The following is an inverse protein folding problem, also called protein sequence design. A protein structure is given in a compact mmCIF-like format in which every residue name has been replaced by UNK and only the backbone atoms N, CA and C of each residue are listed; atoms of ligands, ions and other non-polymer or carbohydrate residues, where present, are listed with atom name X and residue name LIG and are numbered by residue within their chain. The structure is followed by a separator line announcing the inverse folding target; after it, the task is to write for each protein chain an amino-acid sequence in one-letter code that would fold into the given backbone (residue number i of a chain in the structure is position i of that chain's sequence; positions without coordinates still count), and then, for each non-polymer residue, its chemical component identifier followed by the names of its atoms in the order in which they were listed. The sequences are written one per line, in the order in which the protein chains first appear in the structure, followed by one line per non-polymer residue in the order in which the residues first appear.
data_IF_829055662835
#
_entry.id   IF_829055662835
#
_cell.length_a   1.000
_cell.length_b   1.000
_cell.length_c   1.000
_cell.angle_alpha   90.00
_cell.angle_beta   90.00
_cell.angle_gamma   90.00
#
_symmetry.space_group_name_H-M   'P 1'
#
loop_
_entity.id
_entity.type
_entity.pdbx_description
1 polymer ?
#
# COMPACT_ATOMS: atom_id res chain seq x y z
N UNK A 1 18.45 2.63 -22.28
CA UNK A 1 17.56 4.11 -21.43
C UNK A 1 16.25 3.86 -21.27
N UNK A 2 16.29 4.47 -20.32
CA UNK A 2 15.30 4.02 -18.83
C UNK A 2 13.96 5.03 -19.56
N UNK A 3 12.78 4.12 -19.68
CA UNK A 3 11.33 4.56 -19.30
C UNK A 3 10.80 5.18 -18.41
N UNK A 4 10.92 6.53 -17.52
CA UNK A 4 10.53 6.64 -16.81
C UNK A 4 8.90 6.09 -16.55
N UNK A 5 8.49 5.65 -15.73
CA UNK A 5 7.32 4.54 -15.23
C UNK A 5 5.95 5.78 -15.50
N UNK A 6 5.15 5.54 -16.77
CA UNK A 6 4.41 6.55 -16.95
C UNK A 6 3.62 7.28 -15.88
N UNK A 7 3.09 6.85 -14.89
CA UNK A 7 2.07 6.60 -14.03
C UNK A 7 2.56 7.35 -12.86
N UNK A 8 3.94 7.98 -12.61
CA UNK A 8 4.43 8.87 -11.77
C UNK A 8 4.45 10.70 -12.20
N UNK A 9 3.46 10.81 -13.54
CA UNK A 9 3.11 12.00 -13.72
C UNK A 9 2.01 12.64 -12.90
N UNK A 10 2.78 13.86 -12.25
CA UNK A 10 1.82 14.75 -11.66
C UNK A 10 0.45 14.64 -10.64
N UNK A 11 0.87 13.90 -9.85
CA UNK A 11 -0.44 13.29 -8.69
C UNK A 11 -0.12 14.60 -7.84
N UNK A 12 -1.46 15.29 -7.23
CA UNK A 12 -1.21 16.02 -6.46
C UNK A 12 -0.93 15.61 -5.14
N UNK A 13 0.47 16.09 -4.93
CA UNK A 13 1.04 15.96 -3.66
C UNK A 13 0.43 16.19 -2.34
N UNK A 14 -0.12 15.64 -1.58
CA UNK A 14 -0.84 15.60 -0.54
C UNK A 14 -0.05 16.87 0.62
N UNK A 15 -0.82 17.62 0.85
CA UNK A 15 -0.35 18.44 1.81
C UNK A 15 0.81 17.77 2.81
N UNK A 16 1.64 19.36 3.39
CA UNK A 16 1.95 18.78 4.54
C UNK A 16 0.79 18.38 5.46
N UNK A 17 0.48 16.90 6.49
CA UNK A 17 0.04 16.70 7.26
C UNK A 17 -0.44 17.89 8.29
N UNK A 18 0.10 18.62 8.19
CA UNK A 18 0.60 19.76 9.95
C UNK A 18 -0.78 20.69 9.32
N UNK A 19 -0.70 21.20 7.83
CA UNK A 19 -1.51 22.11 7.25
C UNK A 19 -2.79 21.44 7.26
N UNK A 20 -3.17 20.52 7.12
CA UNK A 20 -4.32 19.50 7.13
C UNK A 20 -5.31 19.95 8.32
N UNK A 21 -6.79 19.63 8.22
CA UNK A 21 -7.88 19.54 8.71
C UNK A 21 -7.44 18.11 10.02
N UNK A 22 -7.80 18.89 11.37
CA UNK A 22 -7.56 17.63 12.55
C UNK A 22 -7.84 16.20 11.81
N UNK A 23 -9.24 15.97 11.14
CA UNK A 23 -9.96 14.41 10.88
C UNK A 23 -9.34 13.94 9.82
N UNK A 24 -8.19 14.81 9.19
CA UNK A 24 -7.41 14.54 7.68
C UNK A 24 -5.94 14.05 7.51
N UNK A 25 -5.28 15.17 8.85
CA UNK A 25 -4.18 15.11 8.72
C UNK A 25 -3.73 13.80 9.50
N UNK A 26 -4.42 12.86 10.25
CA UNK A 26 -4.10 11.67 10.60
C UNK A 26 -3.92 10.15 9.72
N UNK A 27 -5.13 10.55 8.73
CA UNK A 27 -5.18 9.30 7.40
C UNK A 27 -3.74 9.91 6.12
N UNK A 28 -3.46 11.22 6.09
CA UNK A 28 -2.23 11.78 5.69
C UNK A 28 -1.19 11.20 6.08
N UNK A 29 -0.63 11.16 7.25
CA UNK A 29 -0.06 10.97 8.06
C UNK A 29 0.77 9.15 7.83
N UNK A 30 -0.33 8.20 8.19
CA UNK A 30 -0.18 7.20 8.14
C UNK A 30 -0.29 6.73 6.50
N UNK A 31 -0.03 6.89 5.54
CA UNK A 31 -0.57 6.68 4.20
C UNK A 31 0.56 7.19 4.06
N UNK A 32 1.41 8.17 4.01
CA UNK A 32 2.69 8.69 3.31
C UNK A 32 3.82 7.61 4.20
N UNK A 33 3.50 7.38 5.48
CA UNK A 33 4.54 6.07 5.95
C UNK A 33 4.32 4.83 5.37
N UNK A 34 3.33 4.48 4.83
CA UNK A 34 3.03 2.82 3.93
C UNK A 34 3.62 3.25 2.69
N UNK A 35 2.85 4.24 1.95
CA UNK A 35 3.46 4.72 0.83
C UNK A 35 4.78 4.42 0.68
N UNK A 36 5.64 5.34 1.60
CA UNK A 36 6.93 5.06 2.02
C UNK A 36 7.74 3.59 2.22
N UNK A 37 7.30 2.62 2.30
CA UNK A 37 7.33 1.37 2.47
C UNK A 37 7.43 0.72 1.21
N UNK A 38 6.11 1.05 0.64
CA UNK A 38 6.02 0.08 -0.31
C UNK A 38 7.42 0.63 -1.60
N UNK A 39 7.24 2.33 -1.48
CA UNK A 39 8.68 2.69 -2.43
C UNK A 39 9.97 2.43 -2.14
N UNK A 40 9.67 1.83 -0.76
CA UNK A 40 11.12 1.01 -1.04
C UNK A 40 11.63 0.06 -1.52
N UNK A 41 10.18 -0.95 -1.19
CA UNK A 41 10.53 -2.24 -1.51
C UNK A 41 10.19 -2.42 -3.16
N UNK A 42 9.31 -2.38 -3.40
CA UNK A 42 8.91 -2.52 -4.74
C UNK A 42 9.73 -2.39 -5.48
N UNK A 43 10.83 -1.46 -5.65
CA UNK A 43 11.53 -1.16 -6.95
C UNK A 43 13.21 -2.43 -6.83
N UNK A 44 12.89 -3.25 -5.44
CA UNK A 44 13.90 -3.90 -5.07
C UNK A 44 13.55 -5.28 -5.58
N UNK A 45 12.21 -5.28 -5.87
CA UNK A 45 11.68 -7.09 -5.99
C UNK A 45 11.04 -6.94 -7.41
N UNK A 46 10.82 -5.54 -8.05
CA UNK A 46 10.32 -5.41 -9.29
C UNK A 46 10.54 -6.44 -10.60
N UNK A 47 12.27 -6.94 -10.84
CA UNK A 47 13.00 -7.75 -11.83
C UNK A 47 12.89 -9.16 -10.92
N UNK A 48 12.51 -9.61 -10.17
CA UNK A 48 12.15 -11.02 -9.53
C UNK A 48 11.58 -11.94 -9.53
N UNK A 49 10.92 -12.73 -10.54
CA UNK A 49 10.31 -13.33 -10.89
C UNK A 49 9.54 -14.38 -9.35
N UNK A 50 10.67 -14.72 -8.37
CA UNK A 50 9.95 -15.52 -6.81
C UNK A 50 9.25 -14.68 -6.26
N UNK A 51 9.16 -13.05 -6.77
CA UNK A 51 8.75 -12.20 -5.68
C UNK A 51 7.43 -11.40 -6.62
N UNK A 52 6.80 -12.66 -7.63
CA UNK A 52 5.89 -11.71 -8.50
C UNK A 52 4.55 -11.62 -7.35
N UNK A 53 4.04 -12.56 -6.96
CA UNK A 53 2.78 -12.30 -6.24
C UNK A 53 3.08 -11.25 -5.29
N UNK A 54 4.05 -11.19 -4.42
CA UNK A 54 4.62 -9.49 -3.42
C UNK A 54 4.36 -8.23 -4.58
N UNK A 55 5.18 -8.53 -5.26
CA UNK A 55 4.97 -7.38 -6.58
C UNK A 55 3.37 -6.92 -6.52
N UNK A 56 2.32 -8.25 -7.07
CA UNK A 56 0.84 -7.98 -7.37
C UNK A 56 0.65 -7.46 -6.19
N UNK A 57 0.67 -7.84 -5.10
CA UNK A 57 0.03 -7.49 -3.73
C UNK A 57 0.37 -5.68 -3.70
N UNK A 58 1.70 -5.38 -3.57
CA UNK A 58 2.35 -4.29 -2.99
C UNK A 58 2.16 -2.91 -4.78
N UNK A 59 1.62 -3.52 -5.50
CA UNK A 59 1.29 -2.69 -6.75
C UNK A 59 -1.00 -2.46 -6.47
N UNK A 60 -1.17 -3.63 -5.80
CA UNK A 60 -2.56 -3.30 -5.54
C UNK A 60 -2.87 -2.63 -4.20
N UNK A 61 -1.98 -2.75 -3.20
CA UNK A 61 -1.89 -1.54 -2.08
C UNK A 61 -1.26 0.03 -2.62
N UNK A 62 -0.85 -0.35 -3.43
CA UNK A 62 -0.38 1.44 -3.97
C UNK A 62 -1.63 2.24 -5.19
N UNK A 63 -2.83 0.87 -5.65
CA UNK A 63 -3.77 1.85 -6.06
C UNK A 63 -4.72 2.15 -5.17
N UNK A 64 -4.71 1.14 -4.53
CA UNK A 64 -6.05 1.94 -3.07
C UNK A 64 -5.67 2.95 -2.28
N UNK A 65 -3.94 3.08 -1.94
CA UNK A 65 -3.42 4.45 -1.80
C UNK A 65 -3.85 5.42 -2.29
N UNK A 66 -3.51 5.53 -3.99
CA UNK A 66 -3.82 6.15 -4.83
C UNK A 66 -5.39 6.73 -4.49
N UNK A 67 -6.12 5.75 -4.56
CA UNK A 67 -7.75 5.95 -4.56
C UNK A 67 -8.48 6.94 -3.03
N UNK A 68 -7.38 6.42 -1.98
CA UNK A 68 -7.69 7.05 -0.67
C UNK A 68 -6.79 8.72 -1.04
N UNK A 69 -5.96 8.61 -1.55
CA UNK A 69 -5.64 10.13 -1.84
C UNK A 69 -6.38 11.27 -3.07
N UNK A 70 -6.88 10.25 -3.77
CA UNK A 70 -7.84 11.20 -4.73
C UNK A 70 -9.08 11.70 -4.04
N UNK A 71 -9.72 10.95 -3.10
CA UNK A 71 -10.75 11.15 -2.31
C UNK A 71 -10.30 11.85 -1.33
N UNK A 72 -9.47 12.18 -0.86
CA UNK A 72 -8.97 13.29 0.08
C UNK A 72 -8.63 14.37 -0.44
N UNK A 73 -8.31 14.71 -1.71
CA UNK A 73 -8.35 15.64 -2.57
C UNK A 73 -9.36 16.52 -2.45
N UNK A 74 -10.41 15.42 -3.46
CA UNK A 74 -11.55 15.75 -3.28
C UNK A 74 -12.08 16.88 -1.96
N UNK A 75 -12.26 15.73 -1.10
CA UNK A 75 -12.61 16.37 0.35
C UNK A 75 -12.11 17.98 0.14
N UNK A 76 -10.88 17.82 0.16
CA UNK A 76 -10.36 19.50 0.49
C UNK A 76 -10.54 20.20 -0.53
N UNK A 77 -11.13 19.40 -1.45
CA UNK A 77 -11.30 20.59 -2.70
C UNK A 77 -13.12 21.24 -2.30
N UNK A 78 -12.77 22.51 -1.91
CA UNK A 78 -14.32 23.25 -1.44
C UNK A 78 -15.15 23.24 -2.76
N UNK A 79 -15.14 23.41 -3.80
CA UNK A 79 -15.49 23.10 -5.27
C UNK A 79 -16.32 22.15 -5.39
N UNK A 80 -16.01 20.78 -4.78
CA UNK A 80 -16.20 19.55 -4.47
C UNK A 80 -17.56 19.40 -4.29
N UNK A 81 -18.25 20.35 -3.18
CA UNK A 81 -19.54 20.20 -2.49
C UNK A 81 -19.54 18.92 -1.56
N UNK A 82 -18.46 17.81 -1.63
CA UNK A 82 -18.01 16.89 -0.27
C UNK A 82 -18.24 17.32 0.81
N UNK A 83 -19.52 16.39 1.68
CA UNK A 83 -19.28 16.96 3.10
C UNK A 83 -18.43 15.97 4.08
N UNK A 84 -18.53 15.90 4.59
CA UNK A 84 -17.65 14.82 5.97
C UNK A 84 -18.33 13.71 5.99
N UNK A 85 -19.68 13.97 6.12
CA UNK A 85 -20.43 12.52 6.31
C UNK A 85 -19.94 11.24 4.84
N UNK A 86 -20.56 12.05 4.04
CA UNK A 86 -19.98 11.58 2.55
C UNK A 86 -18.70 10.95 2.32
N UNK A 87 -17.88 11.95 3.01
CA UNK A 87 -16.20 11.56 2.78
C UNK A 87 -15.88 10.07 3.96
N UNK A 88 -16.20 10.43 5.06
CA UNK A 88 -16.02 9.22 6.15
C UNK A 88 -16.61 7.83 5.55
N UNK A 89 -17.51 7.86 4.59
CA UNK A 89 -18.24 6.60 4.51
C UNK A 89 -17.41 6.36 3.80
N UNK A 90 -16.99 6.99 2.18
CA UNK A 90 -16.29 6.46 1.77
C UNK A 90 -14.76 6.05 2.19
N UNK A 91 -14.43 6.81 3.01
CA UNK A 91 -12.93 6.86 3.39
C UNK A 91 -12.90 5.04 4.12
N UNK A 92 -14.11 5.08 5.26
CA UNK A 92 -14.02 3.47 6.03
C UNK A 92 -14.07 2.27 4.73
N UNK A 93 -15.19 2.83 3.66
CA UNK A 93 -15.36 1.16 2.56
C UNK A 93 -14.01 1.56 1.77
N UNK A 94 -12.97 2.41 1.87
CA UNK A 94 -11.81 1.80 0.81
C UNK A 94 -10.42 1.20 1.83
N UNK A 95 -10.87 1.55 3.01
CA UNK A 95 -10.23 1.00 4.43
C UNK A 95 -10.17 -0.10 4.66
N UNK A 96 -11.75 -0.48 4.81
CA UNK A 96 -11.68 -1.58 5.51
C UNK A 96 -12.29 -2.86 4.92
N UNK A 97 -12.71 -2.46 3.44
CA UNK A 97 -13.42 -3.56 2.69
C UNK A 97 -11.93 -3.95 1.83
N UNK A 98 -11.17 -2.85 0.95
CA UNK A 98 -10.21 -3.14 0.02
C UNK A 98 -8.94 -3.13 0.61
N UNK A 99 -8.32 -2.08 1.25
CA UNK A 99 -7.13 -2.36 2.04
C UNK A 99 -7.03 -3.44 2.76
N UNK A 100 -8.39 -3.58 3.63
CA UNK A 100 -7.87 -4.91 4.62
C UNK A 100 -7.97 -6.30 3.93
N UNK A 101 -8.85 -6.32 2.97
CA UNK A 101 -8.85 -7.98 2.32
C UNK A 101 -7.35 -8.08 1.96
N UNK A 102 -6.10 -7.15 0.76
CA UNK A 102 -5.26 -6.73 0.55
C UNK A 102 -4.16 -7.24 1.45
N UNK A 103 -4.16 -6.67 2.70
CA UNK A 103 -3.38 -6.58 3.96
C UNK A 103 -3.74 -8.08 4.41
N UNK A 104 -4.76 -8.80 4.32
CA UNK A 104 -4.86 -10.22 5.20
C UNK A 104 -4.47 -11.02 3.78
N UNK A 105 -4.81 -10.97 2.46
CA UNK A 105 -4.00 -11.92 1.55
C UNK A 105 -2.58 -12.11 1.40
N UNK A 106 -2.31 -12.83 2.10
CA UNK A 106 -0.75 -13.10 2.60
C UNK A 106 -0.40 -13.27 0.73
N UNK A 107 0.82 -12.76 0.22
CA UNK A 107 1.64 -12.82 -0.84
C UNK A 107 2.14 -14.36 -0.76
N UNK A 108 1.50 -15.17 -0.70
CA UNK A 108 2.51 -16.80 -0.68
C UNK A 108 3.47 -16.52 -2.03
N UNK A 109 4.96 -16.69 -1.50
CA UNK A 109 5.36 -16.72 -2.31
C UNK A 109 5.23 -17.59 -3.89
N UNK A 110 5.29 -17.00 -4.75
CA UNK A 110 4.97 -17.95 -6.06
C UNK A 110 5.51 -17.22 -7.07
N UNK A 111 6.55 -17.57 -7.42
CA UNK A 111 6.44 -17.94 -9.28
C UNK A 111 6.80 -19.84 -8.98
N UNK A 112 6.80 -19.83 -10.50
CA UNK A 112 6.85 -21.83 -10.50
C UNK A 112 8.31 -21.78 -10.36
N UNK A 113 8.69 -22.18 -8.98
CA UNK A 113 9.63 -22.70 -7.75
C UNK A 113 9.39 -24.24 -8.59
N UNK A 114 10.09 -24.75 -8.77
CA UNK A 114 10.16 -26.20 -9.90
C UNK A 114 10.14 -27.03 -8.56
N UNK A 115 9.17 -28.01 -8.36
CA UNK A 115 10.17 -28.66 -7.32
C UNK A 115 11.55 -28.73 -7.05
N UNK A 116 12.07 -28.21 -5.65
CA UNK A 116 13.42 -28.24 -5.75
C UNK A 116 14.15 -29.54 -6.19
N UNK A 117 15.10 -29.93 -6.85
CA UNK A 117 15.64 -30.74 -7.13
C UNK A 117 16.67 -31.02 -6.84
N UNK A 118 17.73 -30.27 -5.71
CA UNK A 118 18.25 -30.15 -4.50
C UNK A 118 18.62 -29.49 -3.21
N UNK A 119 19.01 -29.71 -2.11
CA UNK A 119 19.15 -29.32 -0.94
C UNK A 119 19.69 -27.62 -0.34
N UNK A 120 20.09 -27.13 -2.12
CA UNK A 120 20.44 -25.72 -2.38
C UNK A 120 19.18 -24.65 -2.39
N UNK A 121 18.12 -25.44 -3.81
CA UNK A 121 17.19 -24.88 -4.22
C UNK A 121 16.03 -24.80 -2.77
N UNK A 122 15.66 -25.66 -2.11
CA UNK A 122 15.21 -25.77 -1.15
C UNK A 122 15.77 -24.97 0.27
N UNK A 123 17.14 -24.50 0.27
CA UNK A 123 17.18 -23.40 1.12
C UNK A 123 17.22 -21.98 0.51
N UNK A 124 17.41 -21.91 -1.28
CA UNK A 124 17.02 -20.03 -1.79
C UNK A 124 15.53 -20.12 -1.73
N UNK A 125 14.19 -20.93 -0.98
CA UNK A 125 13.24 -21.14 -1.65
C UNK A 125 12.83 -20.39 -0.22
N UNK A 126 13.42 -21.25 0.63
CA UNK A 126 13.20 -20.84 1.95
C UNK A 126 13.52 -19.37 2.52
N UNK A 127 14.39 -19.35 2.14
CA UNK A 127 15.21 -17.49 1.71
C UNK A 127 14.17 -16.62 1.27
N UNK A 128 13.62 -16.74 0.16
CA UNK A 128 12.64 -16.38 -0.57
C UNK A 128 11.37 -15.88 0.42
N UNK A 129 11.03 -16.96 0.83
CA UNK A 129 9.71 -16.94 1.94
C UNK A 129 9.94 -16.15 2.69
N UNK A 130 10.83 -16.80 3.31
CA UNK A 130 11.57 -15.55 4.54
C UNK A 130 11.52 -14.14 4.73
N UNK A 131 11.76 -13.39 3.47
CA UNK A 131 12.38 -12.52 2.42
C UNK A 131 10.67 -11.69 2.58
N UNK A 132 9.94 -12.82 1.94
CA UNK A 132 8.80 -12.08 1.71
C UNK A 132 7.97 -12.13 2.77
N UNK A 133 7.95 -12.67 3.55
CA UNK A 133 7.25 -12.38 5.08
C UNK A 133 7.62 -11.37 5.42
N UNK A 134 8.82 -11.52 6.07
CA UNK A 134 9.55 -10.05 6.00
C UNK A 134 9.36 -8.42 6.05
N UNK A 135 9.58 -8.64 4.82
CA UNK A 135 8.84 -7.56 3.71
C UNK A 135 7.40 -7.08 3.89
N UNK A 136 6.43 -8.56 3.69
CA UNK A 136 5.02 -8.24 3.98
C UNK A 136 4.33 -7.83 5.20
N UNK A 137 5.63 -7.90 6.49
CA UNK A 137 4.82 -7.81 7.73
C UNK A 137 4.89 -6.26 8.12
N UNK A 138 6.36 -5.57 7.72
CA UNK A 138 6.45 -4.10 7.53
C UNK A 138 5.50 -3.68 6.43
N UNK A 139 5.17 -4.01 5.86
CA UNK A 139 4.24 -3.56 4.69
C UNK A 139 2.87 -3.47 5.56
N UNK A 140 2.38 -4.61 6.03
CA UNK A 140 0.85 -5.01 6.75
C UNK A 140 1.01 -4.05 8.09
N UNK A 141 1.93 -4.26 9.04
CA UNK A 141 2.11 -3.24 10.25
C UNK A 141 1.58 -1.45 9.95
N UNK A 142 2.56 -1.32 8.71
CA UNK A 142 2.28 -0.13 8.43
C UNK A 142 0.32 0.17 7.82
N UNK A 143 0.09 -0.80 7.22
CA UNK A 143 -1.32 -0.86 6.44
C UNK A 143 -2.37 -0.95 7.75
N UNK A 144 -2.24 -1.47 8.59
CA UNK A 144 -3.09 -1.87 9.81
C UNK A 144 -2.78 -0.63 10.66
N UNK A 145 -1.80 0.57 10.56
CA UNK A 145 -1.88 2.03 11.42
C UNK A 145 -2.74 2.54 10.54
N UNK A 146 -2.63 2.75 9.11
CA UNK A 146 -3.71 3.50 8.45
C UNK A 146 -5.15 3.04 8.98
N UNK A 147 -4.96 1.80 9.12
CA UNK A 147 -6.87 1.01 8.91
C UNK A 147 -7.19 1.48 10.56
N UNK A 148 -6.00 1.58 11.80
CA UNK A 148 -6.79 1.97 13.15
C UNK A 148 -6.82 3.27 13.06
N UNK A 149 -6.28 4.41 12.79
CA UNK A 149 -6.48 5.47 12.41
C UNK A 149 -7.75 6.39 11.83
N UNK A 150 -8.58 5.31 11.42
CA UNK A 150 -10.39 5.74 11.32
C UNK A 150 -10.78 5.35 12.26
N UNK A 151 -10.35 3.80 12.96
CA UNK A 151 -11.44 3.55 13.71
C UNK A 151 -11.51 4.30 15.49
N UNK A 152 -10.21 5.39 15.41
CA UNK A 152 -9.71 5.57 16.69
C UNK A 152 -10.21 7.38 16.73
N UNK A 153 -10.64 7.52 15.78
CA UNK A 153 -10.77 9.06 15.81
C UNK A 153 -12.25 9.52 16.57
N UNK A 154 -12.79 9.60 17.44
CA UNK A 154 -14.05 9.40 18.46
C UNK A 154 -13.29 10.06 19.58
#
# INVERSE_FOLDING_TARGET
MRRPNPNLRQRPALKNPDELPFVVSGYVRHLLELRRVIDVYLPLIAELPSFEHLQRSLDELTRHIEEIEDWIAKYLDESSGLDFQDFDFEMRHLISDALETTLDSYPTAGGVIPDPASANEEQMQSDIESLTEQIWQVVRGQGYKLHASLHGAL
#
